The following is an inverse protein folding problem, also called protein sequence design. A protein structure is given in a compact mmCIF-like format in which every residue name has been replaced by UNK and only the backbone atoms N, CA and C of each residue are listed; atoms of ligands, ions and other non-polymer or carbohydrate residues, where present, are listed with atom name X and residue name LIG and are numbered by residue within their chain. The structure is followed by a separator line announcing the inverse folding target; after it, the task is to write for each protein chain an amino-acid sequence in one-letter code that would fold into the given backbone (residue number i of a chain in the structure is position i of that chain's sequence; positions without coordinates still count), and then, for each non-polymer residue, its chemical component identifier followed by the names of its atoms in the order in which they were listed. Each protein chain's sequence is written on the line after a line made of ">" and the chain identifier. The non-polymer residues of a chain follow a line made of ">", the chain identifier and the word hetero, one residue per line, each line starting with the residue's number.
data_IF_967539962315
#
_entry.id   IF_967539962315
#
_cell.length_a   1.000
_cell.length_b   1.000
_cell.length_c   1.000
_cell.angle_alpha   90.00
_cell.angle_beta   90.00
_cell.angle_gamma   90.00
#
_symmetry.space_group_name_H-M   'P 1'
#
loop_
_entity.id
_entity.type
_entity.pdbx_description
1 polymer ?
#
# COMPACT_ATOMS: atom_id res chain seq x y z
N UNK A 1 -5.10 20.25 -7.99
CA UNK A 1 -4.07 19.29 -7.68
C UNK A 1 -4.61 18.44 -6.57
N UNK A 2 -5.90 18.11 -6.30
CA UNK A 2 -6.50 17.25 -5.24
C UNK A 2 -7.13 15.51 -5.48
N UNK A 3 -6.64 15.13 -6.57
CA UNK A 3 -7.10 14.05 -6.87
C UNK A 3 -5.77 12.95 -6.62
N UNK A 4 -4.51 13.39 -6.23
CA UNK A 4 -2.85 12.56 -6.54
C UNK A 4 -3.24 11.66 -5.48
N UNK A 5 -3.62 12.19 -4.36
CA UNK A 5 -3.81 11.34 -2.52
C UNK A 5 -4.60 10.34 -2.53
N UNK A 6 -5.74 10.10 -3.22
CA UNK A 6 -7.02 9.37 -3.12
C UNK A 6 -6.46 8.19 -2.94
N UNK A 7 -5.85 7.20 -4.10
CA UNK A 7 -5.38 5.86 -3.93
C UNK A 7 -5.18 5.57 -2.31
N UNK A 8 -3.63 6.28 -2.28
CA UNK A 8 -3.05 6.18 -0.48
C UNK A 8 -4.02 6.05 0.37
N UNK A 9 -4.75 7.37 0.42
CA UNK A 9 -6.43 7.55 1.22
C UNK A 9 -7.02 6.36 1.33
N UNK A 10 -7.32 6.04 0.02
CA UNK A 10 -8.36 4.74 0.15
C UNK A 10 -7.85 3.49 1.01
N UNK A 11 -6.88 2.95 0.24
CA UNK A 11 -5.98 1.89 1.02
C UNK A 11 -5.55 2.33 2.68
N UNK A 12 -5.10 2.90 3.01
CA UNK A 12 -5.14 3.23 4.71
C UNK A 12 -6.44 3.06 5.28
N UNK A 13 -7.46 3.83 5.06
CA UNK A 13 -8.84 3.84 5.25
C UNK A 13 -9.34 2.23 5.36
N UNK A 14 -8.88 1.59 4.15
CA UNK A 14 -9.24 -0.03 3.81
C UNK A 14 -8.65 -0.63 5.22
N UNK A 15 -7.62 -0.25 5.31
CA UNK A 15 -6.80 -0.88 6.67
C UNK A 15 -7.06 -0.78 7.85
N UNK A 16 -7.45 0.58 8.15
CA UNK A 16 -7.54 0.78 9.61
C UNK A 16 -8.81 -0.04 9.86
N UNK A 17 -9.88 -0.64 8.87
CA UNK A 17 -11.43 -1.44 9.40
C UNK A 17 -11.20 -2.38 8.18
N UNK A 18 -9.98 -3.22 8.44
CA UNK A 18 -9.65 -4.47 7.79
C UNK A 18 -10.46 -5.52 7.44
N UNK A 19 -11.38 -5.91 8.28
CA UNK A 19 -12.28 -6.84 8.05
C UNK A 19 -13.25 -6.29 7.38
N UNK A 20 -13.88 -5.27 7.39
CA UNK A 20 -14.86 -4.19 6.78
C UNK A 20 -15.28 -3.96 5.61
N UNK A 21 -15.86 -3.99 4.67
CA UNK A 21 -17.47 -4.77 4.88
C UNK A 21 -17.30 -6.67 4.81
N UNK A 22 -15.85 -7.01 4.62
CA UNK A 22 -15.93 -8.38 4.55
C UNK A 22 -14.23 -8.75 4.91
N UNK A 23 -13.82 -10.12 5.48
CA UNK A 23 -12.69 -10.25 6.63
C UNK A 23 -11.71 -10.10 5.14
N UNK A 24 -10.53 -9.51 5.56
CA UNK A 24 -9.08 -8.72 5.14
C UNK A 24 -9.52 -7.99 3.93
N UNK A 25 -10.76 -7.42 4.01
CA UNK A 25 -10.93 -6.35 2.69
C UNK A 25 -9.85 -4.88 2.74
N UNK A 26 -9.36 -4.75 3.82
CA UNK A 26 -8.33 -3.88 3.72
C UNK A 26 -7.07 -4.49 2.75
N UNK A 27 -6.35 -5.64 3.22
CA UNK A 27 -5.14 -6.12 2.37
C UNK A 27 -5.40 -6.93 1.13
N UNK A 28 -7.23 -6.95 1.22
CA UNK A 28 -7.73 -6.89 -0.25
C UNK A 28 -7.61 -5.63 -0.91
N UNK A 29 -7.63 -4.61 -0.25
CA UNK A 29 -7.89 -3.28 -1.16
C UNK A 29 -6.36 -2.75 -1.73
N UNK A 30 -5.22 -3.44 -0.80
CA UNK A 30 -3.89 -3.13 -1.16
C UNK A 30 -2.97 -3.71 -2.08
N UNK A 31 -3.82 -5.56 -2.22
CA UNK A 31 -3.63 -5.97 -3.52
C UNK A 31 -4.25 -5.29 -4.62
N UNK A 32 -5.21 -5.16 -4.32
CA UNK A 32 -5.99 -4.46 -5.75
C UNK A 32 -5.04 -3.32 -6.25
N UNK A 33 -4.82 -2.35 -5.54
CA UNK A 33 -4.22 -0.95 -5.99
C UNK A 33 -2.58 -1.84 -6.11
N UNK A 34 -1.99 -2.49 -5.69
CA UNK A 34 -0.49 -2.95 -6.77
C UNK A 34 -0.37 -2.96 -7.77
N UNK A 35 0.58 -1.92 -8.32
CA UNK A 35 1.33 -2.17 -9.41
C UNK A 35 1.24 -3.61 -9.72
N UNK A 36 1.15 -4.04 -11.08
CA UNK A 36 1.53 -5.51 -11.98
C UNK A 36 1.26 -6.48 -10.92
N UNK A 37 0.28 -6.37 -9.70
CA UNK A 37 0.06 -7.90 -8.88
C UNK A 37 -0.87 -8.61 -9.87
N UNK A 38 -1.09 -9.90 -9.18
CA UNK A 38 -1.65 -10.62 -10.74
C UNK A 38 -1.31 -10.93 -11.76
N UNK A 39 -0.09 -10.08 -12.32
CA UNK A 39 0.42 -10.50 -13.91
C UNK A 39 1.41 -11.60 -13.68
N UNK A 40 2.00 -12.35 -14.79
CA UNK A 40 3.02 -12.94 -15.68
C UNK A 40 4.08 -12.21 -14.64
N UNK A 41 4.53 -11.13 -14.56
CA UNK A 41 5.69 -10.57 -14.26
C UNK A 41 5.94 -10.78 -12.59
N UNK A 42 7.08 -10.69 -12.38
CA UNK A 42 7.37 -10.55 -10.89
C UNK A 42 7.05 -9.17 -10.25
N UNK A 43 6.18 -8.80 -9.11
CA UNK A 43 6.20 -7.32 -8.86
C UNK A 43 6.89 -6.86 -8.10
N UNK A 44 7.37 -6.03 -7.63
CA UNK A 44 8.51 -5.03 -6.68
C UNK A 44 7.89 -4.33 -5.22
N UNK A 45 6.75 -4.93 -5.17
CA UNK A 45 5.62 -4.52 -4.35
C UNK A 45 6.20 -4.04 -2.62
N UNK A 46 7.05 -5.49 -2.33
CA UNK A 46 7.52 -5.52 -0.91
C UNK A 46 9.10 -4.64 -1.18
N UNK A 47 9.66 -4.14 -2.15
CA UNK A 47 10.64 -3.61 -2.50
C UNK A 47 11.64 -4.77 -2.51
N UNK A 48 10.97 -6.13 -2.93
CA UNK A 48 12.11 -6.69 -3.68
C UNK A 48 11.67 -7.70 -4.35
N UNK A 49 11.75 -8.39 -5.48
CA UNK A 49 11.66 -9.38 -6.72
C UNK A 49 10.89 -10.63 -6.11
N UNK A 50 8.98 -10.93 -6.02
CA UNK A 50 8.24 -11.33 -5.43
C UNK A 50 7.25 -11.78 -6.19
N UNK A 51 6.89 -13.28 -6.56
CA UNK A 51 5.40 -13.54 -7.48
C UNK A 51 4.30 -13.60 -6.74
N UNK A 52 3.90 -12.50 -7.18
CA UNK A 52 2.24 -12.40 -6.63
C UNK A 52 1.46 -12.38 -7.22
N UNK A 53 1.28 -13.14 -7.90
CA UNK A 53 0.16 -13.88 -8.89
C UNK A 53 -0.82 -14.47 -8.56
N UNK A 54 -0.48 -15.58 -7.77
CA UNK A 54 -1.65 -16.01 -6.15
C UNK A 54 -2.05 -14.56 -5.32
N UNK A 55 -3.05 -14.69 -4.49
CA UNK A 55 -3.46 -13.75 -3.54
C UNK A 55 -3.22 -14.32 -2.17
N UNK A 56 -2.83 -15.42 -1.94
CA UNK A 56 -2.61 -16.06 -0.69
C UNK A 56 -1.22 -15.71 -0.34
N UNK A 57 -0.31 -15.57 -1.22
CA UNK A 57 1.23 -15.15 -1.43
C UNK A 57 1.19 -13.76 -1.10
N UNK A 58 0.80 -12.98 -1.36
CA UNK A 58 -0.07 -11.79 -1.20
C UNK A 58 -0.47 -11.52 0.52
N UNK A 59 -1.13 -11.91 1.04
CA UNK A 59 -1.54 -11.80 2.14
C UNK A 59 -0.80 -12.38 2.93
N UNK A 60 -0.42 -13.16 2.69
CA UNK A 60 0.71 -13.84 3.85
C UNK A 60 2.42 -13.20 4.01
N UNK A 61 2.48 -12.78 2.69
CA UNK A 61 3.70 -11.60 2.93
C UNK A 61 3.07 -10.20 3.71
N UNK A 62 2.38 -9.24 3.25
CA UNK A 62 1.58 -8.83 3.83
C UNK A 62 1.25 -8.56 5.34
N UNK A 63 0.52 -9.64 5.80
CA UNK A 63 0.53 -9.55 7.24
C UNK A 63 1.56 -9.82 7.74
N UNK A 64 2.51 -10.65 6.87
CA UNK A 64 4.00 -10.60 7.79
C UNK A 64 4.63 -9.49 8.52
N UNK A 65 5.00 -8.56 6.46
CA UNK A 65 5.96 -7.30 6.78
C UNK A 65 5.42 -5.81 7.01
N UNK A 66 3.83 -6.38 7.29
CA UNK A 66 3.48 -5.01 8.17
C UNK A 66 2.18 -5.27 8.82
N UNK A 67 2.50 -6.29 9.43
CA UNK A 67 1.45 -6.26 10.75
C UNK A 67 0.76 -4.53 11.59
N UNK A 68 2.12 -3.81 11.29
CA UNK A 68 1.46 -2.67 11.94
C UNK A 68 0.37 -1.18 10.62
N UNK A 69 0.23 -1.64 10.15
CA UNK A 69 -0.78 -1.45 9.11
C UNK A 69 -2.22 -2.10 9.26
N UNK A 70 -2.73 -3.09 9.80
CA UNK A 70 -3.62 -3.86 10.27
C UNK A 70 -4.07 -3.17 11.61
N UNK A 71 -5.29 -2.11 11.05
CA UNK A 71 -6.11 -2.02 12.12
C UNK A 71 -5.73 -0.56 13.14
N UNK A 72 -4.69 -0.06 12.15
CA UNK A 72 -4.43 1.13 12.68
C UNK A 72 -5.34 2.07 13.18
N UNK A 73 -4.96 2.96 14.45
CA UNK A 73 -5.78 3.78 14.80
C UNK A 73 -6.04 5.48 13.94
N UNK A 74 -4.35 5.39 14.07
CA UNK A 74 -4.06 7.00 12.84
C UNK A 74 -2.51 6.83 12.38
N UNK A 75 -2.72 8.08 11.43
CA UNK A 75 -1.46 8.14 10.65
C UNK A 75 -1.59 9.95 10.67
N UNK A 76 0.15 9.66 10.05
CA UNK A 76 0.20 11.24 9.37
C UNK A 76 1.08 11.10 8.08
N UNK A 77 0.81 11.95 7.28
CA UNK A 77 1.43 12.36 6.05
C UNK A 77 2.77 13.00 6.50
N UNK A 78 3.55 12.30 6.24
CA UNK A 78 5.29 13.57 6.90
C UNK A 78 5.91 13.82 5.40
N UNK A 79 5.76 12.83 3.85
CA UNK A 79 6.27 13.87 2.79
C UNK A 79 5.06 13.44 1.51
N UNK A 80 5.45 14.36 0.30
CA UNK A 80 3.95 13.77 -0.84
C UNK A 80 5.32 13.87 -1.63
N UNK A 81 6.02 13.28 -2.64
CA UNK A 81 6.72 14.24 -3.83
C UNK A 81 6.64 13.67 -4.80
N UNK A 82 6.85 14.17 -6.39
CA UNK A 82 6.55 13.58 -7.25
C UNK A 82 8.53 13.41 -7.35
N UNK A 83 8.61 12.42 -8.51
CA UNK A 83 10.20 11.82 -8.24
C UNK A 83 10.51 12.16 -10.32
N UNK A 84 11.45 12.44 -10.37
CA UNK A 84 12.32 12.52 -11.93
C UNK A 84 11.86 11.45 -12.84
N UNK A 85 11.51 10.51 -11.90
CA UNK A 85 11.23 9.09 -12.73
C UNK A 85 9.73 8.50 -12.97
N UNK A 86 8.70 10.03 -12.94
CA UNK A 86 7.71 9.78 -12.71
C UNK A 86 6.33 9.02 -11.82
N UNK A 87 7.63 8.81 -10.62
CA UNK A 87 7.00 8.61 -9.82
C UNK A 87 6.24 9.33 -8.42
N UNK A 88 5.52 8.65 -7.55
CA UNK A 88 5.00 9.78 -6.57
C UNK A 88 5.16 8.97 -5.26
N UNK A 89 6.05 9.31 -4.67
CA UNK A 89 6.70 9.12 -3.29
C UNK A 89 5.79 9.91 -1.75
N UNK A 90 5.55 8.71 -0.79
CA UNK A 90 4.35 9.23 -0.16
C UNK A 90 4.81 8.66 1.10
N UNK A 91 5.55 8.93 2.06
CA UNK A 91 5.87 9.04 3.84
C UNK A 91 5.14 8.93 4.29
N UNK A 92 4.23 7.99 5.09
CA UNK A 92 3.00 7.74 6.23
C UNK A 92 3.79 7.46 7.43
N UNK A 93 3.40 8.04 8.23
CA UNK A 93 4.35 8.05 9.70
C UNK A 93 2.89 7.28 10.07
N UNK A 94 2.85 6.27 11.09
CA UNK A 94 1.99 5.47 11.53
C UNK A 94 1.47 5.89 13.39
N UNK A 95 0.85 6.04 13.65
CA UNK A 95 1.15 6.87 15.12
C UNK A 95 0.06 6.38 16.44
N UNK A 96 -0.38 5.30 15.83
CA UNK A 96 -1.48 4.47 16.58
C UNK A 96 -1.75 3.25 16.17
N UNK A 97 -1.84 1.69 17.12
CA UNK A 97 -2.19 0.93 16.19
C UNK A 97 -2.14 -0.17 16.92
N UNK A 98 -3.01 -1.56 17.16
CA UNK A 98 -2.82 -2.57 18.08
C UNK A 98 -1.79 -3.39 17.73
N UNK A 99 -0.94 -3.35 16.65
CA UNK A 99 0.47 -4.30 16.26
C UNK A 99 1.65 -3.59 16.52
N UNK A 100 1.40 -2.05 16.87
CA UNK A 100 2.85 -1.15 17.00
C UNK A 100 3.59 -1.47 18.76
N UNK A 101 4.35 -2.21 18.46
CA UNK A 101 4.58 -3.06 19.50
C UNK A 101 5.69 -2.17 20.28
N UNK A 102 6.10 -0.65 20.09
CA UNK A 102 7.21 0.41 20.76
C UNK A 102 7.63 1.39 20.01
N UNK A 103 7.36 1.45 18.89
CA UNK A 103 7.55 2.85 18.35
C UNK A 103 6.87 3.04 16.99
N UNK A 104 6.24 4.41 16.64
CA UNK A 104 6.19 4.88 15.69
C UNK A 104 6.05 4.41 14.57
N UNK A 105 6.08 4.24 13.40
CA UNK A 105 6.54 3.40 11.73
C UNK A 105 6.18 4.53 10.98
N UNK A 106 7.27 4.60 9.94
CA UNK A 106 7.39 5.39 9.30
C UNK A 106 7.59 4.06 7.87
N UNK A 107 6.62 4.63 6.53
CA UNK A 107 6.09 3.82 5.63
C UNK A 107 6.33 4.57 4.52
N UNK A 108 7.10 4.07 3.35
CA UNK A 108 6.63 4.80 2.41
C UNK A 108 6.35 4.12 1.08
N UNK A 109 5.52 4.75 0.95
CA UNK A 109 4.50 4.32 -0.94
C UNK A 109 5.30 4.88 -1.78
N UNK A 110 5.40 4.46 -2.45
CA UNK A 110 5.63 4.96 -4.41
C UNK A 110 4.21 4.18 -4.75
N UNK A 111 4.22 5.72 -5.34
CA UNK A 111 3.03 5.09 -6.04
C UNK A 111 3.23 5.37 -7.85
N UNK A 112 2.77 4.51 -8.67
CA UNK A 112 2.87 4.93 -10.08
C UNK A 112 1.68 5.18 -11.04
N UNK A 113 1.60 5.87 -11.86
CA UNK A 113 0.17 6.00 -12.55
C UNK A 113 0.06 5.30 -13.65
N UNK A 114 -0.89 4.28 -13.62
CA UNK A 114 -1.42 3.40 -14.73
C UNK A 114 -1.60 3.58 -16.08
N UNK A 115 -1.32 3.47 -16.88
CA UNK A 115 -1.09 3.63 -18.01
C UNK A 115 -2.25 2.92 -18.80
N UNK A 116 -2.59 2.15 -18.79
CA UNK A 116 -3.31 0.60 -19.57
C UNK A 116 -4.42 0.10 -18.89
N UNK A 117 -5.49 -0.80 -19.27
CA UNK A 117 -6.14 -1.20 -18.45
C UNK A 117 -7.57 -0.45 -17.87
N UNK A 118 -8.52 -1.36 -16.71
CA UNK A 118 -9.33 -0.78 -16.14
C UNK A 118 -9.32 0.18 -15.50
N UNK A 119 -7.91 0.36 -14.58
CA UNK A 119 -7.33 1.14 -13.82
C UNK A 119 -6.92 2.34 -14.35
N UNK A 120 -7.04 2.67 -16.08
CA UNK A 120 -5.91 3.84 -16.67
C UNK A 120 -6.19 4.81 -15.73
N UNK A 121 -4.93 6.17 -15.44
CA UNK A 121 -5.08 7.28 -14.85
C UNK A 121 -4.88 7.06 -13.12
N UNK A 122 -5.29 5.93 -12.66
CA UNK A 122 -5.14 5.40 -11.11
C UNK A 122 -3.60 5.50 -10.96
N UNK A 123 -3.31 6.36 -9.79
CA UNK A 123 -2.42 5.67 -8.59
C UNK A 123 -2.05 4.45 -7.99
N UNK A 124 -1.29 3.33 -8.14
CA UNK A 124 -1.05 2.13 -8.27
C UNK A 124 -0.11 2.03 -7.20
N UNK A 125 0.14 1.22 -6.24
CA UNK A 125 1.33 0.96 -5.42
C UNK A 125 2.24 0.13 -5.62
N UNK A 126 3.53 1.02 -6.65
CA UNK A 126 4.46 -0.23 -6.75
C UNK A 126 5.60 -0.64 -6.29
N UNK A 127 5.47 -0.12 -4.91
CA UNK A 127 6.11 0.03 -3.91
C UNK A 127 5.75 -0.27 -2.56
N UNK A 128 5.93 -0.64 -1.28
CA UNK A 128 5.51 -0.48 -0.04
C UNK A 128 6.85 -0.67 0.54
N UNK A 129 7.48 0.22 1.45
CA UNK A 129 8.73 0.04 2.06
C UNK A 129 8.61 0.73 3.93
N UNK A 130 9.13 -0.01 4.72
CA UNK A 130 9.56 0.40 5.89
C UNK A 130 10.90 0.85 5.68
N UNK A 131 10.91 1.76 6.82
CA UNK A 131 12.31 2.75 6.63
C UNK A 131 13.06 1.98 8.14
#
# INVERSE_FOLDING_TARGET
>A
MLERCWSRQVQLEALQNNDHPWPSHGVQTMYEFGEDIGGMERSRYFGYSKDLYHRDHFDGQFLNEFPDLIGHASYKVISSNEQPDGTHKVVVHITAGAHLQNAARDLTFVLKRKDVGRRKGAFMTASLRQM
#
